data_IF_539749672111
#
_entry.id   IF_539749672111
#
_cell.length_a   1.000
_cell.length_b   1.000
_cell.length_c   1.000
_cell.angle_alpha   90.00
_cell.angle_beta   90.00
_cell.angle_gamma   90.00
#
_symmetry.space_group_name_H-M   'P 1'
#
loop_
_entity.id
_entity.type
_entity.pdbx_description
1 polymer ?
#
# COMPACT_ATOMS: atom_id res chain seq x y z
N UNK A 1 26.06 -8.10 12.64
CA UNK A 1 24.50 -8.25 12.86
C UNK A 1 24.03 -6.74 14.07
N UNK A 2 22.85 -7.33 14.02
CA UNK A 2 22.22 -6.64 15.15
C UNK A 2 21.53 -7.08 16.52
N UNK A 3 22.24 -6.65 17.50
CA UNK A 3 21.72 -7.18 19.25
C UNK A 3 19.95 -6.78 19.14
N UNK A 4 19.21 -7.04 18.86
CA UNK A 4 18.15 -6.71 19.30
C UNK A 4 16.89 -7.42 18.24
N UNK A 5 15.77 -7.32 19.03
CA UNK A 5 14.79 -7.54 18.40
C UNK A 5 14.34 -7.03 17.30
N UNK A 6 13.92 -7.40 16.10
CA UNK A 6 13.83 -7.21 15.15
C UNK A 6 12.05 -7.53 14.84
N UNK A 7 11.43 -6.95 14.07
CA UNK A 7 9.99 -7.28 13.93
C UNK A 7 10.00 -7.62 12.46
N UNK A 8 9.82 -8.38 11.76
CA UNK A 8 8.69 -8.01 10.03
C UNK A 8 7.26 -8.60 9.93
N UNK A 9 6.60 -6.36 9.63
CA UNK A 9 5.38 -6.84 9.54
C UNK A 9 5.07 -7.16 8.57
N UNK A 10 4.62 -8.68 8.60
CA UNK A 10 3.96 -8.95 7.27
C UNK A 10 2.24 -9.15 7.40
N UNK A 11 1.45 -8.69 8.39
CA UNK A 11 -0.35 -8.68 8.06
C UNK A 11 -0.16 -8.17 6.90
N UNK A 12 -1.19 -8.94 6.06
CA UNK A 12 -1.74 -9.04 4.49
C UNK A 12 -3.18 -8.46 5.10
N UNK A 13 -3.74 -8.18 3.99
CA UNK A 13 -5.58 -7.69 4.02
C UNK A 13 -6.24 -6.39 3.21
N UNK A 14 -6.41 -6.60 2.60
CA UNK A 14 -7.15 -4.74 1.72
C UNK A 14 -8.12 -5.13 1.63
N UNK A 15 -9.02 -4.45 1.64
CA UNK A 15 -10.66 -3.76 1.58
C UNK A 15 -11.17 -2.68 0.94
N UNK A 16 -12.20 -2.30 0.19
CA UNK A 16 -12.68 -1.35 -0.18
C UNK A 16 -13.81 -0.69 1.24
N UNK A 17 -13.84 0.56 2.02
CA UNK A 17 -14.25 0.98 2.82
C UNK A 17 -15.78 1.67 2.15
N UNK A 18 -15.10 2.16 1.15
CA UNK A 18 -16.34 3.44 0.61
C UNK A 18 -16.47 3.48 -0.61
N UNK A 19 -17.24 3.36 -1.69
CA UNK A 19 -17.24 4.15 -2.81
C UNK A 19 -18.22 5.05 -3.17
N UNK A 20 -17.92 6.07 -4.14
CA UNK A 20 -19.09 6.80 -4.49
C UNK A 20 -18.50 6.60 -6.24
N UNK A 21 -19.32 7.75 -7.06
CA UNK A 21 -18.97 7.91 -8.23
C UNK A 21 -17.68 8.47 -8.69
N UNK A 22 -17.19 9.42 -7.92
CA UNK A 22 -15.72 10.09 -7.58
C UNK A 22 -14.75 9.90 -7.01
N UNK A 23 -15.05 8.86 -5.96
CA UNK A 23 -14.09 8.49 -4.81
C UNK A 23 -14.09 7.07 -4.53
N UNK A 24 -12.90 6.31 -4.14
CA UNK A 24 -13.07 5.45 -3.77
C UNK A 24 -11.88 4.90 -1.81
N UNK A 25 -12.55 4.82 -1.15
CA UNK A 25 -11.89 4.38 -0.06
C UNK A 25 -11.38 3.43 0.50
N UNK A 26 -9.88 2.96 0.17
CA UNK A 26 -9.80 1.99 0.38
C UNK A 26 -8.90 1.78 2.00
N UNK A 27 -9.09 0.60 2.61
CA UNK A 27 -8.31 0.14 3.40
C UNK A 27 -7.29 -1.18 3.02
N UNK A 28 -5.72 -1.20 3.67
CA UNK A 28 -4.80 -1.52 3.64
C UNK A 28 -4.36 -2.14 5.13
N UNK A 29 -3.13 -3.20 5.32
CA UNK A 29 -2.79 -3.61 6.43
C UNK A 29 -1.48 -3.12 6.06
N UNK A 30 -0.21 -3.14 7.03
CA UNK A 30 0.75 -2.68 6.97
C UNK A 30 1.79 -3.46 5.99
N UNK A 31 1.85 -4.68 5.93
CA UNK A 31 2.14 -5.48 5.41
C UNK A 31 2.02 -5.82 3.73
N UNK A 32 1.20 -5.35 3.33
CA UNK A 32 0.89 -5.48 1.53
C UNK A 32 1.86 -5.11 0.90
N UNK A 33 2.88 -5.82 0.55
CA UNK A 33 3.67 -4.96 -1.04
C UNK A 33 2.95 -4.39 -1.44
N UNK A 34 3.76 -2.75 -1.62
CA UNK A 34 3.16 -1.16 -2.05
C UNK A 34 3.12 -1.23 -3.33
N UNK A 35 3.82 -2.47 -4.79
CA UNK A 35 3.81 -2.05 -6.08
C UNK A 35 2.55 -2.71 -6.21
N UNK A 36 2.50 -4.12 -5.71
CA UNK A 36 1.27 -5.14 -5.41
C UNK A 36 0.06 -4.35 -5.47
N UNK A 37 0.19 -3.49 -4.63
CA UNK A 37 -1.19 -2.71 -3.71
C UNK A 37 -1.45 -1.76 -4.67
N UNK A 38 -0.31 -1.42 -5.51
CA UNK A 38 -1.06 -0.06 -6.63
C UNK A 38 -1.66 -0.77 -7.80
N UNK A 39 -1.30 -2.15 -8.58
CA UNK A 39 -1.54 -2.64 -9.35
C UNK A 39 -2.51 -3.36 -8.80
N UNK A 40 -3.20 -3.27 -7.96
CA UNK A 40 -4.72 -3.89 -7.57
C UNK A 40 -5.62 -2.87 -7.48
N UNK A 41 -5.00 -1.94 -6.97
CA UNK A 41 -6.03 -0.84 -7.12
C UNK A 41 -6.19 -0.58 -8.89
N UNK A 42 -5.49 -0.71 -9.76
CA UNK A 42 -5.65 -0.32 -11.67
C UNK A 42 -6.37 -1.66 -12.23
N UNK A 43 -5.93 -3.19 -11.58
CA UNK A 43 -6.83 -3.88 -11.50
C UNK A 43 -8.72 -3.72 -10.82
N UNK A 44 -8.94 -2.37 -10.42
CA UNK A 44 -10.39 -2.39 -10.09
C UNK A 44 -10.66 -1.14 -10.28
N UNK A 45 -9.85 -0.60 -11.35
CA UNK A 45 -9.83 0.76 -12.33
C UNK A 45 -10.04 1.95 -11.05
N UNK A 46 -9.52 2.19 -10.43
CA UNK A 46 -9.17 2.93 -8.87
C UNK A 46 -8.12 3.50 -9.27
N UNK A 47 -8.05 5.08 -10.33
CA UNK A 47 -6.87 5.49 -10.42
C UNK A 47 -6.03 6.74 -8.92
N UNK A 48 -5.00 6.71 -9.30
CA UNK A 48 -4.64 8.40 -7.97
C UNK A 48 -3.02 7.99 -7.78
N UNK A 49 -2.93 6.18 -7.77
CA UNK A 49 -1.32 5.63 -7.37
C UNK A 49 -0.68 5.02 -8.55
N UNK A 50 -0.84 5.33 -9.88
CA UNK A 50 -0.04 4.67 -10.79
C UNK A 50 1.55 5.54 -10.68
N UNK A 51 1.49 6.70 -10.71
CA UNK A 51 3.15 7.11 -10.74
C UNK A 51 3.64 6.46 -9.53
N UNK A 52 3.07 6.23 -8.51
CA UNK A 52 3.92 5.59 -7.01
C UNK A 52 4.21 3.79 -7.89
N UNK A 53 4.15 3.53 -9.19
CA UNK A 53 4.50 2.15 -9.36
C UNK A 53 6.03 1.70 -8.83
N UNK A 54 6.07 0.51 -9.31
CA UNK A 54 7.51 -0.21 -8.91
C UNK A 54 8.25 0.35 -7.40
N UNK A 55 7.82 1.41 -6.68
CA UNK A 55 8.29 1.65 -5.69
C UNK A 55 8.27 0.38 -5.10
N UNK A 56 9.32 -0.44 -4.14
CA UNK A 56 9.79 -1.03 -2.82
C UNK A 56 9.58 -0.93 -1.66
N UNK A 57 9.15 -2.02 -1.20
CA UNK A 57 9.01 -1.80 0.38
C UNK A 57 7.14 -2.27 0.67
N UNK A 58 6.86 -1.63 1.51
CA UNK A 58 5.02 -1.97 2.20
C UNK A 58 4.53 -1.32 2.24
N UNK A 59 3.21 -1.07 1.94
CA UNK A 59 2.00 0.08 2.36
C UNK A 59 2.18 0.61 3.87
N UNK A 60 2.73 -0.29 4.62
CA UNK A 60 2.64 0.55 6.24
C UNK A 60 3.81 1.58 6.25
N UNK A 61 5.34 1.63 4.89
CA UNK A 61 6.15 2.35 5.10
C UNK A 61 5.90 3.17 4.40
N UNK A 62 5.03 3.62 3.47
CA UNK A 62 4.32 4.78 2.34
C UNK A 62 4.66 6.05 2.82
N UNK A 63 3.44 6.06 4.34
CA UNK A 63 3.98 7.16 5.00
C UNK A 63 4.61 7.21 5.73
N UNK A 64 5.44 6.58 6.04
CA UNK A 64 7.04 7.09 6.97
C UNK A 64 7.95 8.26 5.93
N UNK A 65 7.94 7.81 5.18
CA UNK A 65 9.06 8.91 4.20
C UNK A 65 8.23 9.25 3.42
N UNK A 66 7.06 9.23 3.53
CA UNK A 66 5.71 10.15 2.10
C UNK A 66 6.42 9.56 1.27
N UNK A 67 6.20 8.51 0.62
CA UNK A 67 7.09 8.22 -0.89
C UNK A 67 6.53 8.70 -1.88
N UNK A 68 7.37 9.08 -2.75
CA UNK A 68 6.91 9.94 -3.93
C UNK A 68 8.03 9.62 -5.19
N UNK A 69 7.25 9.61 -6.54
CA UNK A 69 8.69 9.56 -7.82
C UNK A 69 7.68 10.32 -8.99
#
# INVERSE_FOLDING_TARGET
DIDALVMHLNIKGKQIISQTEENVLVKSNTGENWHEFVLWTLENNFGGLENLSLIPGNVGTSPIQNIGA
#
